data_IF_423268605077
#
_entry.id   IF_423268605077
#
_cell.length_a   1.000
_cell.length_b   1.000
_cell.length_c   1.000
_cell.angle_alpha   90.00
_cell.angle_beta   90.00
_cell.angle_gamma   90.00
#
_symmetry.space_group_name_H-M   'P 1'
#
loop_
_entity.id
_entity.type
_entity.pdbx_description
1 polymer ?
#
# COMPACT_ATOMS: atom_id res chain seq x y z
N UNK A 1 12.95 1.05 -13.38
CA UNK A 1 11.62 1.58 -13.38
C UNK A 1 10.83 1.53 -11.96
N UNK A 2 10.26 2.70 -12.04
CA UNK A 2 9.93 3.33 -10.86
C UNK A 2 8.11 2.19 -10.49
N UNK A 3 8.17 1.95 -9.23
CA UNK A 3 6.63 1.33 -9.25
C UNK A 3 5.60 2.19 -8.95
N UNK A 4 4.48 2.38 -9.20
CA UNK A 4 3.24 2.97 -9.18
C UNK A 4 1.88 2.02 -9.28
N UNK A 5 1.28 2.93 -8.29
CA UNK A 5 -0.14 2.01 -8.31
C UNK A 5 -1.10 2.72 -9.76
N UNK A 6 -1.73 1.46 -10.00
CA UNK A 6 -2.76 2.13 -11.31
C UNK A 6 -4.31 1.82 -11.01
N UNK A 7 -4.78 0.84 -9.56
CA UNK A 7 -6.00 1.03 -9.61
C UNK A 7 -5.54 0.12 -7.85
N UNK A 8 -6.85 0.76 -7.29
CA UNK A 8 -6.70 0.21 -5.68
C UNK A 8 -8.33 0.49 -4.89
N UNK A 9 -8.84 -0.71 -4.76
CA UNK A 9 -10.18 -0.77 -4.36
C UNK A 9 -10.48 -1.41 -2.89
N UNK A 10 -10.63 -0.43 -1.64
CA UNK A 10 -11.59 -1.01 -0.73
C UNK A 10 -11.60 -2.04 -0.44
N UNK A 11 -11.39 -3.31 0.44
CA UNK A 11 -11.91 -4.46 0.94
C UNK A 11 -12.84 -4.77 1.69
N UNK A 12 -12.67 -3.64 2.81
CA UNK A 12 -13.22 -4.21 4.02
C UNK A 12 -11.91 -4.12 5.15
N UNK A 13 -12.11 -3.79 6.39
CA UNK A 13 -10.92 -3.91 7.54
C UNK A 13 -10.14 -2.43 6.69
N UNK A 14 -8.77 -3.21 7.12
CA UNK A 14 -7.52 -1.89 6.49
C UNK A 14 -6.68 -3.59 5.18
N UNK A 15 -7.94 -3.68 4.06
CA UNK A 15 -7.48 -4.64 3.21
C UNK A 15 -7.82 -3.75 2.13
N UNK A 16 -6.84 -3.80 0.93
CA UNK A 16 -7.19 -3.26 -0.28
C UNK A 16 -6.73 -3.93 -1.45
N UNK A 17 -7.61 -4.29 -2.34
CA UNK A 17 -6.69 -5.08 -3.78
C UNK A 17 -6.28 -3.80 -4.69
N UNK A 18 -4.89 -3.88 -5.16
CA UNK A 18 -4.38 -3.02 -5.72
C UNK A 18 -3.82 -3.32 -7.02
N UNK A 19 -3.54 -2.51 -8.10
CA UNK A 19 -3.19 -2.97 -9.03
C UNK A 19 -1.79 -2.27 -9.72
N UNK A 20 -0.74 -3.18 -10.41
CA UNK A 20 0.98 -1.75 -10.29
C UNK A 20 0.97 -1.97 -11.63
N UNK A 21 1.57 -0.45 -11.94
CA UNK A 21 2.36 -0.89 -13.48
C UNK A 21 2.77 -1.69 -13.82
N UNK A 22 3.94 -2.75 -13.35
CA UNK A 22 4.13 -3.72 -14.07
C UNK A 22 3.00 -5.15 -14.37
N UNK A 23 2.26 -4.80 -13.96
CA UNK A 23 0.94 -6.05 -14.26
C UNK A 23 0.92 -6.75 -13.30
N UNK A 24 1.16 -6.54 -12.16
CA UNK A 24 0.81 -7.69 -10.29
C UNK A 24 -0.15 -6.80 -10.43
N UNK A 25 -0.90 -7.86 -9.75
CA UNK A 25 -2.13 -7.33 -8.39
C UNK A 25 -2.35 -8.33 -7.63
N UNK A 26 -2.60 -7.70 -6.21
CA UNK A 26 -2.57 -8.38 -5.15
C UNK A 26 -3.27 -8.10 -4.38
N UNK A 27 -3.42 -8.25 -2.91
CA UNK A 27 -4.14 -7.88 -1.80
C UNK A 27 -3.39 -7.16 -0.18
N UNK A 28 -3.25 -6.38 -0.17
CA UNK A 28 -2.51 -5.86 0.50
C UNK A 28 -3.21 -5.51 1.90
N UNK A 29 -2.92 -6.07 2.97
CA UNK A 29 -3.09 -5.91 4.81
C UNK A 29 -2.59 -5.12 4.97
N UNK A 30 -3.11 -3.76 6.16
CA UNK A 30 -2.50 -2.11 6.07
C UNK A 30 -2.58 -2.46 7.33
N UNK A 31 -3.20 -3.09 8.35
CA UNK A 31 -3.79 -2.76 9.38
C UNK A 31 -2.62 -2.76 10.49
N UNK A 32 -1.65 -3.44 10.59
CA UNK A 32 -0.14 -3.01 11.46
C UNK A 32 0.23 -2.54 11.25
N UNK A 33 0.40 -1.23 10.00
CA UNK A 33 1.48 0.06 9.48
C UNK A 33 0.73 1.19 9.79
N UNK A 34 -0.35 1.16 10.21
CA UNK A 34 -0.86 2.02 10.52
C UNK A 34 -0.97 2.98 12.05
N UNK A 35 0.06 3.44 12.27
CA UNK A 35 1.02 3.96 13.77
C UNK A 35 1.67 5.19 13.31
N UNK A 36 0.74 6.13 14.35
CA UNK A 36 1.39 7.26 14.71
C UNK A 36 1.38 8.40 13.11
N UNK A 37 1.39 9.83 14.33
CA UNK A 37 1.39 10.80 13.16
C UNK A 37 0.22 10.91 12.45
N UNK A 38 0.41 11.29 11.08
CA UNK A 38 -1.04 11.53 10.21
C UNK A 38 -1.77 9.96 10.39
N UNK A 39 -1.14 8.84 10.07
CA UNK A 39 -1.76 7.79 9.95
C UNK A 39 -2.60 7.00 11.04
N UNK A 40 -2.93 7.96 12.30
CA UNK A 40 -3.44 7.78 13.18
C UNK A 40 -5.11 8.20 13.38
N UNK A 41 -5.25 8.53 12.36
CA UNK A 41 -6.71 8.91 12.04
C UNK A 41 -7.51 7.75 11.23
N UNK A 42 -6.46 6.91 10.70
CA UNK A 42 -6.96 5.58 9.54
C UNK A 42 -6.77 4.83 10.43
N UNK A 43 -6.93 5.00 11.90
CA UNK A 43 -7.25 3.53 12.69
C UNK A 43 -9.18 3.62 12.95
N UNK A 44 -9.46 4.55 12.37
CA UNK A 44 -11.04 4.96 11.95
C UNK A 44 -11.17 4.17 10.11
N UNK A 45 -11.57 2.73 10.19
CA UNK A 45 -12.28 2.25 9.17
C UNK A 45 -12.94 3.09 7.93
N UNK A 46 -13.82 4.26 8.75
CA UNK A 46 -14.24 4.68 7.65
C UNK A 46 -13.73 5.71 6.92
N UNK A 47 -12.77 6.54 7.49
CA UNK A 47 -11.28 7.02 7.15
C UNK A 47 -10.64 6.11 6.44
N UNK A 48 -10.24 5.30 6.83
CA UNK A 48 -9.64 4.59 6.14
C UNK A 48 -10.12 3.87 4.51
N UNK A 49 -11.10 4.27 4.71
CA UNK A 49 -12.09 3.23 3.54
C UNK A 49 -11.86 4.60 2.22
N UNK A 50 -11.90 5.76 2.68
CA UNK A 50 -12.05 7.23 1.65
C UNK A 50 -9.90 7.12 0.96
N UNK A 51 -9.49 6.31 1.03
CA UNK A 51 -8.22 5.42 0.42
C UNK A 51 -8.57 6.05 -1.32
N UNK A 52 -8.15 6.65 -2.25
CA UNK A 52 -8.29 6.73 -3.13
C UNK A 52 -6.28 6.73 -4.25
N UNK A 53 -6.50 6.32 -5.42
CA UNK A 53 -4.92 6.35 -6.12
C UNK A 53 -4.78 7.47 -6.08
N UNK A 54 -3.67 8.27 -6.07
CA UNK A 54 -3.30 9.99 -6.52
C UNK A 54 -2.59 9.67 -7.66
N UNK A 55 -3.12 10.58 -8.72
CA UNK A 55 -2.48 10.53 -9.87
C UNK A 55 -1.30 11.44 -10.08
N UNK A 56 -0.82 11.96 -9.32
CA UNK A 56 0.10 13.11 -9.16
C UNK A 56 1.41 12.52 -8.30
N UNK A 57 1.20 11.51 -7.23
CA UNK A 57 2.10 11.21 -6.65
C UNK A 57 2.15 9.07 -7.02
N UNK A 58 1.47 9.33 -8.01
CA UNK A 58 1.11 7.19 -8.05
C UNK A 58 1.14 6.39 -7.67
N UNK A 59 0.43 7.06 -6.36
CA UNK A 59 0.19 5.61 -4.97
C UNK A 59 -1.15 5.85 -4.52
N UNK A 60 -1.20 5.13 -3.19
CA UNK A 60 -2.84 5.10 -2.80
C UNK A 60 -2.55 6.61 -1.24
N UNK A 61 -3.70 7.02 -1.43
CA UNK A 61 -3.30 8.26 -0.64
C UNK A 61 -4.58 8.61 -0.23
N UNK A 62 -4.92 9.39 1.22
CA UNK A 62 -6.24 9.75 1.83
C UNK A 62 -6.28 11.41 2.42
N UNK A 63 -7.92 11.30 2.54
CA UNK A 63 -8.35 12.78 2.92
C UNK A 63 -7.06 13.53 3.74
N UNK A 64 -6.67 12.99 4.58
CA UNK A 64 -5.29 13.89 5.54
C UNK A 64 -4.34 14.26 5.36
N UNK A 65 -3.76 13.76 3.90
CA UNK A 65 -2.47 14.04 3.48
C UNK A 65 -1.65 12.67 3.53
N UNK A 66 -2.14 11.35 4.19
CA UNK A 66 -1.27 10.63 4.44
C UNK A 66 -1.36 9.78 3.25
N UNK A 67 0.13 9.02 2.69
CA UNK A 67 0.08 7.96 1.63
C UNK A 67 0.89 7.20 2.13
N UNK A 68 1.39 6.35 1.47
CA UNK A 68 2.11 4.49 1.50
C UNK A 68 3.21 4.95 0.11
N UNK A 69 4.38 4.65 -0.06
CA UNK A 69 4.75 4.64 -1.39
C UNK A 69 4.72 2.98 -1.96
N UNK A 70 4.61 3.48 -3.04
CA UNK A 70 4.01 2.15 -4.01
C UNK A 70 4.72 0.86 -3.65
N UNK A 71 6.14 0.68 -3.08
CA UNK A 71 7.55 -0.33 -3.05
C UNK A 71 6.58 -0.83 -1.69
N UNK A 72 6.37 -0.14 -0.89
CA UNK A 72 5.33 -0.55 0.73
C UNK A 72 4.45 -1.22 0.69
N UNK A 73 3.33 -0.86 -0.53
CA UNK A 73 2.11 -1.60 -0.50
C UNK A 73 2.25 -2.71 -1.46
N UNK A 74 3.22 -2.64 -1.93
CA UNK A 74 3.70 -3.86 -2.91
C UNK A 74 4.61 -4.93 -1.28
N UNK A 75 5.29 -4.40 -1.15
CA UNK A 75 5.95 -5.55 0.12
C UNK A 75 4.47 -6.11 0.80
N UNK A 76 3.59 -5.38 1.44
CA UNK A 76 2.32 -5.77 1.67
C UNK A 76 1.60 -6.91 1.34
N UNK A 77 1.63 -6.57 0.03
CA UNK A 77 0.76 -7.60 -0.90
C UNK A 77 1.68 -8.68 -1.08
N UNK A 78 2.70 -8.77 -1.29
CA UNK A 78 3.35 -9.70 -1.40
C UNK A 78 4.68 -10.78 -0.81
N UNK A 79 4.70 -9.78 0.46
CA UNK A 79 5.60 -10.26 1.85
C UNK A 79 5.94 -12.17 1.54
N UNK A 80 5.14 -13.01 1.08
CA UNK A 80 5.06 -14.22 1.04
C UNK A 80 5.91 -14.78 0.14
N UNK A 81 6.02 -14.18 -0.77
CA UNK A 81 6.37 -14.86 -2.39
C UNK A 81 7.91 -15.05 -1.91
N UNK A 82 8.32 -16.16 -2.28
CA UNK A 82 9.98 -16.33 -2.19
C UNK A 82 10.71 -15.98 -3.48
N UNK A 83 10.69 -15.81 -4.35
CA UNK A 83 10.70 -14.92 -5.61
C UNK A 83 11.27 -12.83 -5.58
N UNK A 84 10.47 -12.84 -4.42
CA UNK A 84 10.20 -11.27 -4.16
C UNK A 84 11.44 -10.62 -3.01
N UNK A 85 11.73 -11.95 -1.93
CA UNK A 85 12.38 -11.74 -1.06
C UNK A 85 13.77 -11.12 -1.21
N UNK A 86 14.68 -11.34 -2.14
CA UNK A 86 15.42 -10.69 -2.77
C UNK A 86 15.38 -8.50 -3.19
N UNK A 87 14.07 -8.97 -3.38
CA UNK A 87 13.88 -7.23 -4.05
C UNK A 87 13.62 -6.58 -2.22
N UNK A 88 12.93 -7.35 -1.93
CA UNK A 88 12.42 -6.41 -0.51
C UNK A 88 13.78 -6.37 0.37
N UNK A 89 14.76 -7.26 0.21
CA UNK A 89 15.81 -7.00 1.31
C UNK A 89 16.13 -6.00 0.36
N UNK A 90 16.40 -5.21 -1.00
CA UNK A 90 17.29 -4.43 -1.81
C UNK A 90 16.41 -3.20 -1.26
N UNK A 91 14.76 -3.20 -0.78
CA UNK A 91 13.96 -2.58 -1.05
C UNK A 91 14.12 -2.09 0.77
N UNK A 92 14.86 -2.86 1.93
CA UNK A 92 14.82 -2.42 3.61
C UNK A 92 13.74 -2.87 3.95
N UNK A 93 12.70 -3.60 2.86
CA UNK A 93 11.40 -4.52 3.83
C UNK A 93 11.43 -5.70 4.62
N UNK A 94 12.49 -6.02 3.69
CA UNK A 94 12.71 -7.74 4.66
C UNK A 94 14.54 -7.58 5.03
N UNK A 95 14.59 -8.72 5.65
CA UNK A 95 16.17 -8.81 6.45
C UNK A 95 16.54 -9.85 5.85
#
# INVERSE_FOLDING_TARGET
>A
MFLHIKEAQYLGDYRIAVTFNNGQAGIADLGEVLQGGVFDALKDKNEFAKLRVDAELETIAWPNGADLAPEFVYFQAFKDDPLLQQQFKAWGYAT
#
